data_IF_325620737747
#
_entry.id   IF_325620737747
#
_cell.length_a   1.000
_cell.length_b   1.000
_cell.length_c   1.000
_cell.angle_alpha   90.00
_cell.angle_beta   90.00
_cell.angle_gamma   90.00
#
_symmetry.space_group_name_H-M   'P 1'
#
loop_
_entity.id
_entity.type
_entity.pdbx_description
1 polymer ?
#
# COMPACT_ATOMS: atom_id res chain seq x y z
N UNK A 1 -8.64 -15.56 19.98
CA UNK A 1 -7.54 -14.82 20.23
C UNK A 1 -6.78 -15.69 19.44
N UNK A 2 -6.21 -15.47 18.17
CA UNK A 2 -4.93 -16.19 17.22
C UNK A 2 -4.35 -16.15 17.35
N UNK A 3 -3.15 -17.31 17.58
CA UNK A 3 -1.41 -16.84 17.94
C UNK A 3 -1.04 -17.02 16.23
N UNK A 4 -0.45 -16.01 15.81
CA UNK A 4 0.43 -15.58 14.76
C UNK A 4 1.76 -15.98 14.27
N UNK A 5 2.51 -16.29 13.86
CA UNK A 5 3.73 -16.58 13.82
C UNK A 5 4.64 -15.36 13.48
N UNK A 6 5.59 -14.93 13.93
CA UNK A 6 5.66 -13.30 13.89
C UNK A 6 7.18 -13.74 13.93
N UNK A 7 8.33 -13.18 12.73
CA UNK A 7 9.73 -13.32 12.61
C UNK A 7 10.41 -11.71 12.69
N UNK A 8 11.04 -11.90 14.01
CA UNK A 8 11.92 -10.68 14.50
C UNK A 8 12.84 -10.29 13.27
N UNK A 9 12.80 -9.15 12.34
CA UNK A 9 13.46 -9.12 11.21
C UNK A 9 14.68 -7.74 11.71
N UNK A 10 14.40 -8.00 13.28
CA UNK A 10 15.65 -6.69 13.98
C UNK A 10 16.67 -7.01 14.13
N UNK A 11 17.33 -6.30 14.54
CA UNK A 11 18.73 -6.97 14.87
C UNK A 11 18.72 -6.64 16.27
N UNK A 12 17.47 -6.63 16.83
CA UNK A 12 17.31 -6.27 18.69
C UNK A 12 16.16 -7.48 19.16
N UNK A 13 16.18 -7.72 20.74
CA UNK A 13 14.93 -8.68 21.20
C UNK A 13 13.82 -7.79 20.84
N UNK A 14 13.05 -8.02 20.26
CA UNK A 14 11.81 -8.26 20.26
C UNK A 14 10.72 -8.64 21.12
N UNK A 15 9.53 -8.04 21.97
CA UNK A 15 9.01 -8.27 22.57
C UNK A 15 7.31 -7.88 22.61
N UNK A 16 6.56 -8.83 22.24
CA UNK A 16 5.07 -8.56 22.10
C UNK A 16 4.15 -9.33 23.28
N UNK A 17 4.13 -8.26 23.67
CA UNK A 17 2.96 -9.28 25.12
C UNK A 17 4.22 -9.54 26.17
N UNK A 18 3.93 -10.93 26.40
CA UNK A 18 4.64 -11.54 27.17
C UNK A 18 5.85 -12.19 26.74
N UNK A 19 5.52 -12.17 25.34
CA UNK A 19 6.74 -13.30 24.40
C UNK A 19 7.86 -12.79 24.15
N UNK A 20 9.24 -12.86 24.33
CA UNK A 20 10.06 -12.58 23.62
C UNK A 20 10.83 -13.04 22.60
N UNK A 21 10.97 -12.36 21.42
CA UNK A 21 11.54 -13.02 20.27
C UNK A 21 13.00 -12.24 20.13
N UNK A 22 13.78 -13.10 19.81
CA UNK A 22 15.39 -13.11 19.61
C UNK A 22 15.56 -12.66 17.99
N UNK A 23 16.60 -11.27 17.36
CA UNK A 23 16.60 -11.25 16.08
C UNK A 23 16.56 -12.47 15.29
N UNK A 24 15.96 -12.78 14.33
CA UNK A 24 15.96 -13.66 13.51
C UNK A 24 15.41 -14.91 13.98
N UNK A 25 14.42 -14.98 14.81
CA UNK A 25 13.75 -16.18 15.30
C UNK A 25 12.49 -15.51 14.98
N UNK A 26 11.32 -17.11 15.29
CA UNK A 26 9.71 -16.57 14.49
C UNK A 26 9.16 -17.52 15.93
N UNK A 27 8.40 -16.56 16.50
CA UNK A 27 7.18 -17.11 17.73
C UNK A 27 5.95 -17.20 17.47
N UNK A 28 5.52 -17.56 17.82
CA UNK A 28 3.48 -17.59 17.82
C UNK A 28 3.39 -16.39 18.82
N UNK A 29 2.97 -15.86 18.78
CA UNK A 29 2.23 -14.53 19.73
C UNK A 29 0.90 -14.06 18.98
N UNK A 30 0.31 -13.37 20.33
CA UNK A 30 -0.82 -13.23 19.69
C UNK A 30 -0.78 -12.07 18.51
N UNK A 31 -2.14 -12.31 17.55
CA UNK A 31 -2.22 -11.37 16.34
C UNK A 31 -2.61 -9.92 17.19
N UNK A 32 -3.41 -9.88 17.70
CA UNK A 32 -3.66 -8.38 18.16
C UNK A 32 -2.41 -7.21 18.59
N UNK A 33 -1.77 -8.17 19.48
CA UNK A 33 0.14 -7.36 19.16
C UNK A 33 1.17 -7.05 18.31
N UNK A 34 1.14 -7.96 16.88
CA UNK A 34 1.67 -8.08 15.92
C UNK A 34 1.20 -6.55 15.47
N UNK A 35 2.68 -5.51 15.47
CA UNK A 35 2.75 -4.05 14.56
C UNK A 35 2.11 -4.77 13.36
N UNK A 36 0.67 -3.53 13.23
CA UNK A 36 0.63 -3.88 11.75
C UNK A 36 -0.53 -4.70 11.85
N UNK A 37 -0.96 -5.74 12.34
CA UNK A 37 -2.12 -6.44 12.37
C UNK A 37 -3.28 -5.94 11.78
N UNK A 38 -3.78 -5.98 10.62
CA UNK A 38 -5.31 -6.04 10.51
C UNK A 38 -5.92 -7.23 10.83
N UNK A 39 -7.38 -7.39 11.43
CA UNK A 39 -7.67 -8.21 11.78
C UNK A 39 -8.19 -8.68 10.07
N UNK A 40 -7.40 -9.81 9.88
CA UNK A 40 -8.01 -10.92 8.58
C UNK A 40 -9.48 -10.60 8.70
N UNK A 41 -10.44 -10.71 8.03
CA UNK A 41 -12.09 -11.26 8.09
C UNK A 41 -11.87 -12.29 7.51
N UNK A 42 -12.20 -13.06 8.86
CA UNK A 42 -12.89 -14.71 8.92
C UNK A 42 -12.49 -15.39 7.66
N UNK A 43 -10.92 -16.11 7.88
CA UNK A 43 -10.47 -17.17 6.52
C UNK A 43 -11.61 -18.43 7.40
N UNK A 44 -12.99 -19.07 6.82
CA UNK A 44 -13.39 -19.95 7.31
C UNK A 44 -12.19 -20.99 7.00
N UNK A 45 -11.60 -21.83 7.99
CA UNK A 45 -10.96 -23.34 7.60
C UNK A 45 -11.72 -24.32 6.88
N UNK A 46 -11.88 -24.64 5.92
CA UNK A 46 -12.17 -25.72 4.99
C UNK A 46 -13.41 -25.04 4.11
N UNK A 47 -13.25 -24.00 3.20
CA UNK A 47 -14.80 -24.17 1.82
C UNK A 47 -13.69 -23.74 0.50
N UNK A 48 -14.32 -24.25 -0.49
CA UNK A 48 -13.81 -24.63 -1.97
C UNK A 48 -13.55 -23.10 -2.14
N UNK A 49 -12.37 -22.93 -3.51
CA UNK A 49 -12.33 -21.63 -4.11
C UNK A 49 -13.36 -20.81 -4.65
N UNK A 50 -13.28 -19.59 -4.35
CA UNK A 50 -14.13 -18.41 -4.86
C UNK A 50 -15.04 -16.95 -4.13
N UNK A 51 -14.34 -16.03 -4.38
CA UNK A 51 -13.75 -15.75 -5.30
C UNK A 51 -13.45 -13.88 -5.07
N UNK A 52 -12.64 -13.63 -4.92
CA UNK A 52 -11.94 -12.05 -5.62
C UNK A 52 -11.83 -12.99 -7.24
N UNK A 53 -12.15 -12.38 -7.88
CA UNK A 53 -11.82 -12.74 -9.68
C UNK A 53 -10.32 -12.19 -9.61
N UNK A 54 -9.51 -13.31 -10.28
CA UNK A 54 -8.05 -13.09 -10.60
C UNK A 54 -8.12 -11.78 -10.82
N UNK A 55 -9.14 -11.13 -11.64
CA UNK A 55 -9.14 -9.70 -12.39
C UNK A 55 -9.06 -8.40 -11.41
N UNK A 56 -9.43 -8.58 -10.39
CA UNK A 56 -9.36 -7.56 -9.58
C UNK A 56 -7.99 -7.09 -9.07
N UNK A 57 -6.98 -8.27 -8.71
CA UNK A 57 -5.47 -8.09 -8.35
C UNK A 57 -4.74 -7.85 -9.76
N UNK A 58 -4.87 -8.23 -10.70
CA UNK A 58 -4.55 -8.01 -12.00
C UNK A 58 -4.14 -6.13 -12.18
N UNK A 59 -5.64 -5.45 -12.02
CA UNK A 59 -6.17 -4.28 -12.21
C UNK A 59 -4.97 -3.50 -11.44
N UNK A 60 -5.17 -3.82 -9.98
CA UNK A 60 -4.40 -2.99 -8.82
C UNK A 60 -3.01 -3.33 -9.12
N UNK A 61 -2.45 -4.09 -9.56
CA UNK A 61 -1.00 -4.25 -9.82
C UNK A 61 -0.57 -3.68 -11.18
N UNK A 62 -1.11 -3.66 -12.02
CA UNK A 62 -1.51 -2.93 -13.41
C UNK A 62 -1.52 -1.10 -12.90
N UNK A 63 -2.05 -1.23 -11.85
CA UNK A 63 -2.47 0.42 -11.93
C UNK A 63 -1.16 1.11 -11.45
N UNK A 64 -0.60 0.10 -10.44
CA UNK A 64 0.28 0.35 -9.44
C UNK A 64 1.53 0.75 -10.58
N UNK A 65 1.95 -0.40 -11.35
CA UNK A 65 2.59 -0.24 -12.21
C UNK A 65 2.45 0.91 -13.39
N UNK A 66 1.70 1.49 -13.54
CA UNK A 66 1.10 2.31 -14.33
C UNK A 66 1.72 3.74 -13.71
N UNK A 67 1.26 3.92 -12.35
CA UNK A 67 1.26 4.82 -11.58
C UNK A 67 3.14 5.30 -11.33
N UNK A 68 3.70 3.79 -11.64
CA UNK A 68 5.39 3.74 -10.94
C UNK A 68 6.46 4.56 -12.80
N UNK A 69 5.53 3.82 -13.70
CA UNK A 69 5.95 3.79 -14.93
C UNK A 69 5.71 5.28 -15.09
N UNK A 70 4.65 6.03 -14.58
CA UNK A 70 4.34 7.89 -14.59
C UNK A 70 5.34 8.51 -13.75
N UNK A 71 5.83 8.03 -12.74
CA UNK A 71 6.33 8.66 -11.15
C UNK A 71 7.64 8.75 -12.25
N UNK A 72 8.22 7.77 -13.33
CA UNK A 72 9.88 7.83 -13.83
C UNK A 72 9.74 9.11 -15.30
N UNK A 73 8.64 9.67 -15.17
CA UNK A 73 8.35 10.65 -16.59
C UNK A 73 8.81 12.22 -15.60
N UNK A 74 8.83 13.13 -16.37
CA UNK A 74 9.20 14.48 -15.84
C UNK A 74 8.16 15.02 -15.34
N UNK A 75 8.25 16.06 -14.23
CA UNK A 75 6.65 17.22 -14.25
C UNK A 75 6.32 17.13 -15.39
N UNK A 76 6.72 17.92 -16.18
CA UNK A 76 6.17 18.32 -17.07
C UNK A 76 5.37 17.07 -18.16
N UNK A 77 5.82 15.83 -18.38
CA UNK A 77 4.94 14.63 -18.99
C UNK A 77 3.71 14.60 -18.67
N UNK A 78 4.07 14.45 -16.95
CA UNK A 78 3.70 14.05 -15.93
C UNK A 78 2.00 14.78 -16.12
N UNK A 79 1.88 16.26 -15.96
CA UNK A 79 1.12 16.68 -16.22
C UNK A 79 0.24 17.18 -17.62
N UNK A 80 0.61 17.19 -18.42
CA UNK A 80 -0.09 16.90 -19.47
C UNK A 80 -0.73 15.76 -19.72
N UNK A 81 -0.57 14.32 -18.82
CA UNK A 81 -1.65 13.12 -18.96
C UNK A 81 -2.31 13.70 -17.77
N UNK A 82 -2.44 14.47 -16.88
CA UNK A 82 -3.86 14.34 -15.98
C UNK A 82 -5.37 14.38 -16.43
N UNK A 83 -5.45 15.34 -17.65
CA UNK A 83 -6.63 14.73 -17.65
C UNK A 83 -7.14 13.97 -18.61
N UNK A 84 -6.43 13.17 -18.55
CA UNK A 84 -7.09 12.13 -19.11
C UNK A 84 -6.68 10.66 -18.66
N UNK A 85 -6.35 10.42 -17.23
CA UNK A 85 -6.43 10.29 -15.62
C UNK A 85 -7.38 10.36 -15.15
N UNK A 86 -8.41 8.88 -14.53
CA UNK A 86 -9.65 8.91 -13.91
C UNK A 86 -9.09 9.49 -12.58
N UNK A 87 -10.16 9.77 -12.03
CA UNK A 87 -10.12 10.32 -10.24
C UNK A 87 -9.39 8.94 -9.54
N UNK A 88 -9.35 7.66 -9.73
CA UNK A 88 -8.29 6.97 -8.75
C UNK A 88 -7.09 6.79 -9.02
N UNK A 89 -7.43 7.25 -10.42
CA UNK A 89 -5.63 6.74 -11.03
C UNK A 89 -4.66 8.88 -10.30
N UNK A 90 -5.17 9.79 -10.34
CA UNK A 90 -4.78 10.70 -9.52
C UNK A 90 -4.54 10.49 -8.36
N UNK A 91 -5.39 9.72 -7.66
CA UNK A 91 -5.16 9.48 -6.18
C UNK A 91 -4.18 8.96 -5.87
N UNK A 92 -4.10 7.80 -6.35
CA UNK A 92 -2.66 6.75 -6.36
C UNK A 92 -1.23 7.29 -6.80
N UNK A 93 -1.41 8.31 -7.73
CA UNK A 93 -0.29 9.28 -8.07
C UNK A 93 -0.70 10.20 -6.91
N UNK A 94 -1.25 10.88 -6.30
CA UNK A 94 -1.45 12.03 -5.00
C UNK A 94 -0.59 10.88 -3.94
N UNK A 95 -0.66 10.11 -3.77
CA UNK A 95 -0.58 9.31 -2.65
C UNK A 95 0.89 8.50 -2.62
N UNK A 96 1.34 8.24 -4.55
CA UNK A 96 2.63 7.49 -4.35
C UNK A 96 3.58 8.56 -4.55
N UNK A 97 3.56 9.70 -5.35
CA UNK A 97 4.76 10.76 -5.19
C UNK A 97 4.54 11.74 -3.74
N UNK A 98 3.58 11.92 -2.70
CA UNK A 98 3.54 12.22 -1.27
C UNK A 98 4.25 10.96 -0.42
N UNK A 99 4.13 9.64 -0.74
CA UNK A 99 4.88 9.17 0.04
C UNK A 99 6.62 8.79 -0.67
N UNK A 100 7.39 9.32 -1.36
CA UNK A 100 8.09 9.35 -1.89
C UNK A 100 9.08 10.25 -1.12
N UNK A 101 9.49 9.69 -0.42
CA UNK A 101 10.93 10.11 0.80
C UNK A 101 11.65 10.61 0.05
N UNK A 102 12.06 11.93 0.17
CA UNK A 102 13.30 12.93 -0.25
C UNK A 102 12.59 12.98 -1.84
N UNK A 103 11.85 13.03 -2.28
CA UNK A 103 11.61 13.26 -4.26
C UNK A 103 10.53 13.83 -4.57
N UNK A 104 9.45 14.19 -3.44
CA UNK A 104 8.63 14.88 -3.21
C UNK A 104 8.19 16.60 -4.20
N UNK A 105 7.61 16.18 -5.45
CA UNK A 105 7.90 17.27 -6.55
C UNK A 105 6.57 18.15 -6.35
N UNK A 106 6.81 19.29 -5.44
CA UNK A 106 5.63 19.96 -4.85
C UNK A 106 4.99 20.40 -6.16
N UNK A 107 5.02 21.01 -7.29
CA UNK A 107 4.43 21.09 -8.74
C UNK A 107 3.79 20.73 -9.17
N UNK A 108 4.33 18.92 -9.18
CA UNK A 108 3.05 18.01 -9.33
C UNK A 108 2.03 17.55 -8.61
N UNK A 109 2.29 17.64 -7.21
CA UNK A 109 1.14 18.01 -5.99
C UNK A 109 0.26 19.04 -6.65
N UNK A 110 1.20 20.41 -6.75
CA UNK A 110 -0.29 21.27 -7.04
C UNK A 110 -0.89 21.43 -8.51
N UNK A 111 -0.24 20.24 -9.15
CA UNK A 111 -0.94 20.33 -10.66
C UNK A 111 -2.34 19.10 -10.23
N UNK A 112 -2.51 17.84 -9.87
CA UNK A 112 -2.55 16.89 -9.57
C UNK A 112 -4.26 17.65 -8.51
N UNK A 113 -3.73 18.33 -7.36
CA UNK A 113 -4.56 18.87 -6.92
C UNK A 113 -5.67 20.00 -7.58
N UNK A 114 -4.86 20.82 -8.68
CA UNK A 114 -5.73 21.60 -9.63
C UNK A 114 -6.27 21.05 -10.24
N UNK A 115 -5.99 19.59 -10.93
CA UNK A 115 -7.11 18.70 -11.87
C UNK A 115 -8.01 18.48 -10.98
N UNK A 116 -7.58 17.51 -9.80
CA UNK A 116 -9.07 16.77 -8.98
C UNK A 116 -9.98 18.20 -8.48
N UNK A 117 -9.56 19.38 -8.26
CA UNK A 117 -10.23 20.55 -7.97
C UNK A 117 -11.16 21.25 -9.17
N UNK A 118 -10.53 21.14 -10.29
CA UNK A 118 -11.55 21.46 -11.65
C UNK A 118 -12.23 20.70 -12.11
N UNK A 119 -12.08 19.34 -11.54
CA UNK A 119 -13.66 17.90 -11.76
C UNK A 119 -14.48 18.18 -10.71
N UNK A 120 -14.01 18.75 -9.42
CA UNK A 120 -15.53 18.72 -8.51
C UNK A 120 -16.68 20.07 -9.02
N UNK A 121 -16.67 20.33 -10.12
CA UNK A 121 -17.40 21.61 -11.05
C UNK A 121 -18.90 21.22 -11.52
#
# INVERSE_FOLDING_TARGET
MGLVPYTNESAKFEHLGGTTIPPGDTRMVDETLVPGYEPAADKPAGAPEGGASDDDKDEQEKLLAAITAMLALNVPDIQAKLPDLSDKELDALELAESGSEGKNRTTLLQAIATEKLGRVK
#
